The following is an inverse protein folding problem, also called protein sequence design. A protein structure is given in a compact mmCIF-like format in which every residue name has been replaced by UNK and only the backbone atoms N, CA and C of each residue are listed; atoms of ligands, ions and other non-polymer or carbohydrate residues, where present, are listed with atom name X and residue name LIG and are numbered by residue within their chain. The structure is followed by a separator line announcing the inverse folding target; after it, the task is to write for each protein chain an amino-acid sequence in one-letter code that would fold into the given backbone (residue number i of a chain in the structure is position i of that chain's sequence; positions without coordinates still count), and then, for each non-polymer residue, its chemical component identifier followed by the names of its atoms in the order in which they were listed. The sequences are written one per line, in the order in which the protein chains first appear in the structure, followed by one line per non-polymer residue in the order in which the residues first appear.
data_IF_149310804269
#
_entry.id   IF_149310804269
#
_cell.length_a   1.000
_cell.length_b   1.000
_cell.length_c   1.000
_cell.angle_alpha   90.00
_cell.angle_beta   90.00
_cell.angle_gamma   90.00
#
_symmetry.space_group_name_H-M   'P 1'
#
loop_
_entity.id
_entity.type
_entity.pdbx_description
1 polymer ?
#
# COMPACT_ATOMS: atom_id res chain seq x y z
N UNK A 1 -0.30 1.41 19.05
CA UNK A 1 -0.64 1.27 17.92
C UNK A 1 0.60 1.49 16.72
N UNK A 2 0.49 0.79 15.76
CA UNK A 2 1.93 0.50 15.17
C UNK A 2 1.55 0.71 13.68
N UNK A 3 2.56 1.62 13.09
CA UNK A 3 1.75 1.81 11.41
C UNK A 3 2.88 0.91 10.90
N UNK A 4 2.57 0.20 9.71
CA UNK A 4 3.51 -0.53 8.78
C UNK A 4 3.34 0.18 7.03
N UNK A 5 4.52 0.53 6.89
CA UNK A 5 4.86 1.04 5.76
C UNK A 5 5.07 0.38 4.78
N UNK A 6 4.62 0.25 3.56
CA UNK A 6 4.57 -1.21 2.36
C UNK A 6 5.00 -0.52 1.15
N UNK A 7 6.12 -0.33 0.65
CA UNK A 7 6.68 -0.57 -0.58
C UNK A 7 6.65 -0.87 -1.63
N UNK A 8 6.56 -0.52 -2.28
CA UNK A 8 6.43 -1.12 -3.87
C UNK A 8 8.27 -1.83 -4.49
N UNK A 9 8.09 -2.71 -4.54
CA UNK A 9 9.62 -2.95 -5.19
C UNK A 9 9.65 -4.63 -6.21
N UNK A 10 10.74 -4.70 -6.73
CA UNK A 10 10.73 -5.77 -7.58
C UNK A 10 10.50 -7.24 -7.30
N UNK A 11 11.00 -7.68 -5.94
CA UNK A 11 10.72 -8.33 -5.31
C UNK A 11 9.29 -8.21 -4.57
N UNK A 12 8.32 -8.56 -5.32
CA UNK A 12 7.03 -8.84 -4.36
C UNK A 12 6.02 -9.64 -4.29
N UNK A 13 7.07 -11.31 -4.09
CA UNK A 13 6.34 -12.31 -4.02
C UNK A 13 6.05 -12.35 -2.12
N UNK A 14 6.56 -12.03 -1.64
CA UNK A 14 6.61 -12.01 -0.07
C UNK A 14 5.13 -11.71 0.23
N UNK A 15 4.84 -12.82 0.97
CA UNK A 15 3.41 -12.43 1.64
C UNK A 15 3.22 -12.01 2.80
N UNK A 16 3.01 -10.65 2.88
CA UNK A 16 3.22 -9.77 3.99
C UNK A 16 2.61 -10.31 5.05
N UNK A 17 1.60 -10.61 4.76
CA UNK A 17 0.34 -11.24 5.79
C UNK A 17 0.89 -11.74 6.91
N UNK A 18 1.61 -13.25 6.03
CA UNK A 18 2.07 -14.20 6.53
C UNK A 18 3.52 -13.37 7.51
N UNK A 19 4.32 -13.23 7.33
CA UNK A 19 5.60 -12.14 7.76
C UNK A 19 4.26 -11.89 8.96
N UNK A 20 3.70 -10.35 9.02
CA UNK A 20 3.06 -10.11 10.05
C UNK A 20 2.68 -10.93 11.39
N UNK A 21 2.03 -12.48 10.45
CA UNK A 21 1.38 -13.07 11.47
C UNK A 21 2.35 -13.37 12.27
N UNK A 22 3.52 -14.10 11.30
CA UNK A 22 4.81 -14.36 12.66
C UNK A 22 5.69 -14.05 13.20
N UNK A 23 5.49 -12.83 13.02
CA UNK A 23 6.41 -11.70 13.60
C UNK A 23 5.17 -11.61 14.81
N UNK A 24 4.38 -10.59 15.02
CA UNK A 24 3.67 -10.25 15.50
C UNK A 24 2.31 -10.77 16.26
N UNK A 25 1.84 -12.25 15.56
CA UNK A 25 0.73 -13.05 15.98
C UNK A 25 -0.29 -12.27 15.11
N UNK A 26 -1.83 -12.44 15.81
CA UNK A 26 -3.08 -11.15 15.48
C UNK A 26 -3.02 -9.61 15.59
N UNK A 27 -1.96 -9.60 16.60
CA UNK A 27 -1.67 -8.08 16.81
C UNK A 27 -1.70 -7.39 15.78
N UNK A 28 -1.26 -7.92 14.60
CA UNK A 28 -1.24 -7.21 13.05
C UNK A 28 -2.71 -6.36 12.87
N UNK A 29 -3.76 -7.25 13.00
CA UNK A 29 -4.78 -6.39 12.55
C UNK A 29 -5.38 -4.90 12.73
N UNK A 30 -4.72 -4.80 14.34
CA UNK A 30 -4.88 -3.61 14.68
C UNK A 30 -3.80 -2.18 14.10
N UNK A 31 -2.52 -2.61 13.49
CA UNK A 31 -1.75 -2.20 12.78
C UNK A 31 -2.79 -0.65 11.94
N UNK A 32 -1.72 0.22 11.62
CA UNK A 32 -2.35 1.22 10.49
C UNK A 32 -1.49 0.89 9.63
N UNK A 33 -1.74 0.31 7.99
CA UNK A 33 -0.84 0.39 6.86
C UNK A 33 -1.05 1.71 5.66
N UNK A 34 0.13 1.67 5.39
CA UNK A 34 0.27 2.81 4.51
C UNK A 34 1.57 2.32 3.25
N UNK A 35 0.90 2.38 2.11
CA UNK A 35 1.23 1.65 0.64
C UNK A 35 1.65 2.61 0.06
N UNK A 36 3.08 2.54 -0.42
CA UNK A 36 3.68 3.98 -0.79
C UNK A 36 3.87 3.16 -2.39
N UNK A 37 3.43 4.24 -3.76
CA UNK A 37 3.39 4.10 -4.76
C UNK A 37 2.78 2.22 -4.82
N UNK A 38 3.64 1.06 -5.81
CA UNK A 38 3.33 -0.09 -5.79
C UNK A 38 2.81 -0.94 -4.09
N UNK A 39 2.97 -0.42 -3.33
CA UNK A 39 3.09 -0.73 -2.09
C UNK A 39 1.29 -0.94 -1.76
N UNK A 40 0.61 0.21 -2.49
CA UNK A 40 -0.72 -0.26 -2.27
C UNK A 40 -1.17 -1.38 -2.95
N UNK A 41 -0.75 -1.50 -3.84
CA UNK A 41 -1.36 -2.59 -4.44
C UNK A 41 -1.02 -4.39 -4.12
N UNK A 42 0.29 -3.90 -3.27
CA UNK A 42 0.51 -5.03 -1.99
C UNK A 42 -0.62 -5.56 -1.33
N UNK A 43 -0.91 -4.63 -0.62
CA UNK A 43 -2.18 -4.53 0.19
C UNK A 43 -3.17 -4.93 -0.21
N UNK A 44 -3.70 -4.15 -1.62
CA UNK A 44 -4.36 -4.85 -1.67
C UNK A 44 -4.60 -5.85 -2.29
N UNK A 45 -3.64 -6.41 -3.09
CA UNK A 45 -3.75 -8.04 -3.28
C UNK A 45 -3.76 -9.07 -2.01
N UNK A 46 -3.28 -8.55 -1.16
CA UNK A 46 -3.42 -9.38 0.36
C UNK A 46 -4.56 -9.08 0.83
N UNK A 47 -5.63 -7.88 0.39
CA UNK A 47 -6.69 -8.02 1.57
C UNK A 47 -6.23 -7.59 2.50
N UNK A 48 -5.33 -6.47 3.04
CA UNK A 48 -4.92 -5.91 4.09
C UNK A 48 -5.72 -4.98 4.32
N UNK A 49 -6.13 -4.18 5.31
CA UNK A 49 -6.57 -2.98 5.65
C UNK A 49 -5.73 -1.91 5.32
N UNK A 50 -5.89 -0.51 4.32
CA UNK A 50 -5.09 0.57 4.29
C UNK A 50 -5.52 1.88 4.64
N UNK A 51 -5.04 2.15 5.34
CA UNK A 51 -5.41 3.38 6.08
C UNK A 51 -4.48 4.64 5.16
N UNK A 52 -3.79 5.04 4.40
CA UNK A 52 -3.27 6.01 3.83
C UNK A 52 -2.25 4.85 2.45
N UNK A 53 -3.13 5.81 1.33
CA UNK A 53 -2.19 5.66 -0.17
C UNK A 53 -1.16 6.36 -0.43
N UNK A 54 -0.10 6.55 -0.81
CA UNK A 54 0.90 7.66 -0.83
C UNK A 54 1.96 7.43 -2.24
N UNK A 55 1.69 8.46 -3.32
CA UNK A 55 2.29 8.41 -4.28
C UNK A 55 1.55 9.19 -5.45
N UNK A 56 2.34 8.92 -6.71
CA UNK A 56 2.12 9.48 -7.85
C UNK A 56 0.71 8.92 -8.71
N UNK A 57 1.51 7.03 -8.27
CA UNK A 57 0.26 6.35 -8.98
C UNK A 57 0.78 5.94 -10.69
N UNK A 58 1.55 6.50 -11.19
CA UNK A 58 1.65 6.24 -12.71
C UNK A 58 1.88 5.12 -13.02
N UNK A 59 2.68 4.20 -12.59
CA UNK A 59 2.35 2.85 -12.97
C UNK A 59 0.87 2.03 -12.87
N UNK A 60 -0.30 2.88 -11.90
CA UNK A 60 -1.26 2.04 -11.86
C UNK A 60 -1.88 2.03 -12.87
N UNK A 61 -3.20 0.91 -13.25
CA UNK A 61 -4.19 1.35 -14.45
C UNK A 61 -4.98 1.74 -13.53
N UNK A 62 -6.50 2.33 -14.55
CA UNK A 62 -7.51 3.25 -13.76
C UNK A 62 -7.86 2.22 -13.13
N UNK A 63 -8.17 1.23 -13.29
CA UNK A 63 -9.37 0.09 -12.26
C UNK A 63 -8.24 -0.38 -10.98
N UNK A 64 -7.05 0.04 -10.88
CA UNK A 64 -6.19 -0.08 -9.82
C UNK A 64 -6.48 1.06 -9.03
N UNK A 65 -6.12 1.86 -9.78
CA UNK A 65 -6.27 3.25 -9.08
C UNK A 65 -7.86 3.15 -8.36
N UNK A 66 -8.78 3.39 -8.99
CA UNK A 66 -10.32 2.79 -8.30
C UNK A 66 -10.30 2.09 -7.08
N UNK A 67 -9.56 1.09 -7.06
CA UNK A 67 -9.75 -0.17 -6.16
C UNK A 67 -8.87 1.00 -4.96
N UNK A 68 -7.73 1.60 -5.08
CA UNK A 68 -7.07 2.07 -4.00
C UNK A 68 -8.16 2.75 -3.90
N UNK A 69 -8.70 3.51 -4.14
CA UNK A 69 -9.29 4.88 -3.90
C UNK A 69 -10.65 4.14 -2.78
N UNK A 70 -11.14 3.07 -3.24
CA UNK A 70 -12.05 2.56 -2.14
C UNK A 70 -11.84 1.84 -1.07
N UNK A 71 -10.42 1.71 -1.45
CA UNK A 71 -9.71 0.59 0.23
C UNK A 71 -8.83 1.40 1.11
N UNK A 72 -8.19 2.19 0.76
CA UNK A 72 -8.02 3.31 1.52
C UNK A 72 -8.68 4.84 2.24
N UNK A 73 -8.53 4.85 3.40
CA UNK A 73 -9.06 5.90 4.08
C UNK A 73 -8.61 7.50 3.62
N UNK A 74 -7.45 7.40 3.19
CA UNK A 74 -7.06 8.63 2.69
C UNK A 74 -6.07 8.81 1.38
N UNK A 75 -6.26 9.08 0.85
CA UNK A 75 -5.23 9.04 -0.62
C UNK A 75 -4.41 10.37 -0.55
N UNK A 76 -3.00 10.31 -0.60
CA UNK A 76 -2.19 11.62 -0.45
C UNK A 76 -1.77 11.04 -2.24
N UNK A 77 -1.83 12.02 -2.81
CA UNK A 77 -1.31 11.93 -4.73
C UNK A 77 -0.29 13.01 -4.43
N UNK A 78 0.70 12.11 -4.88
CA UNK A 78 2.10 13.18 -5.15
C UNK A 78 2.44 13.77 -6.58
N UNK A 79 2.84 15.09 -6.77
CA UNK A 79 2.73 15.37 -8.45
C UNK A 79 3.95 14.97 -8.61
N UNK A 80 3.45 14.11 -10.24
CA UNK A 80 4.37 13.02 -10.86
C UNK A 80 5.60 14.19 -11.54
N UNK A 81 6.98 13.93 -10.89
CA UNK A 81 8.02 14.88 -11.20
C UNK A 81 8.02 14.48 -12.63
N UNK A 82 8.23 14.58 -13.64
CA UNK A 82 8.28 14.51 -14.91
C UNK A 82 8.76 15.60 -14.93
N UNK A 83 9.16 16.55 -14.60
CA UNK A 83 10.19 17.39 -14.97
C UNK A 83 10.53 18.06 -16.08
N UNK A 84 10.31 18.54 -16.56
CA UNK A 84 10.67 18.86 -17.57
C UNK A 84 10.92 19.98 -17.08
N UNK A 85 11.16 20.04 -16.96
CA UNK A 85 11.64 21.60 -17.27
C UNK A 85 12.36 21.69 -17.56
#
# INVERSE_FOLDING_TARGET
MEVVIVLGGPNTKENIKELLENRYGKAYEDFRFVGVDGGALRLLDQHLPMEVAIGDFDSVTKEQRDLIHGAANTIVQLPSEKDDT
#
